data_IF_327128716967
#
_entry.id   IF_327128716967
#
_cell.length_a   1.000
_cell.length_b   1.000
_cell.length_c   1.000
_cell.angle_alpha   90.00
_cell.angle_beta   90.00
_cell.angle_gamma   90.00
#
_symmetry.space_group_name_H-M   'P 1'
#
loop_
_entity.id
_entity.type
_entity.pdbx_description
1 polymer ?
#
# COMPACT_ATOMS: atom_id res chain seq x y z
N UNK A 1 21.39 23.85 11.98
CA UNK A 1 21.67 22.76 10.92
C UNK A 1 20.73 22.12 10.18
N UNK A 2 20.91 21.90 9.06
CA UNK A 2 19.90 21.25 7.77
C UNK A 2 19.72 19.78 8.01
N UNK A 3 19.02 19.01 8.65
CA UNK A 3 18.99 17.41 8.76
C UNK A 3 18.08 17.30 7.83
N UNK A 4 18.55 15.58 7.16
CA UNK A 4 17.94 15.17 5.65
C UNK A 4 17.88 13.93 6.14
N UNK A 5 16.47 13.30 5.41
CA UNK A 5 16.34 11.78 5.80
C UNK A 5 15.61 11.24 4.24
N UNK A 6 16.27 10.31 3.99
CA UNK A 6 16.16 10.11 2.81
C UNK A 6 15.24 8.64 3.07
N UNK A 7 14.31 7.84 1.93
CA UNK A 7 13.26 6.63 2.11
C UNK A 7 13.41 6.47 0.64
N UNK A 8 13.76 5.30 0.56
CA UNK A 8 13.05 4.41 -0.36
C UNK A 8 12.67 3.40 -0.44
N UNK A 9 11.02 3.22 -1.12
CA UNK A 9 10.04 2.27 -0.75
C UNK A 9 10.60 1.17 -1.93
N UNK A 10 10.49 -0.20 -1.77
CA UNK A 10 10.79 -0.95 -2.79
C UNK A 10 9.36 -2.16 -2.73
N UNK A 11 8.25 -2.03 -3.82
CA UNK A 11 6.95 -2.66 -3.77
C UNK A 11 6.88 -3.80 -4.83
N UNK A 12 6.82 -4.79 -4.73
CA UNK A 12 6.88 -6.07 -5.10
C UNK A 12 5.87 -7.03 -5.23
N UNK A 13 4.72 -7.08 -6.07
CA UNK A 13 3.59 -8.52 -6.06
C UNK A 13 4.17 -8.97 -7.10
N UNK A 14 4.31 -10.35 -6.81
CA UNK A 14 4.34 -11.79 -7.54
C UNK A 14 3.57 -11.73 -8.70
N UNK A 15 3.60 -12.21 -9.88
CA UNK A 15 2.75 -12.52 -10.88
C UNK A 15 1.94 -13.41 -10.35
N UNK A 16 0.29 -13.47 -10.41
CA UNK A 16 -0.50 -14.88 -9.65
C UNK A 16 -1.37 -15.31 -10.79
N UNK A 17 -1.55 -14.58 -11.86
CA UNK A 17 -2.47 -14.88 -12.97
C UNK A 17 -2.34 -16.20 -13.15
N UNK A 18 -3.33 -17.20 -13.56
CA UNK A 18 -3.48 -18.90 -14.12
C UNK A 18 -3.01 -18.63 -15.53
N UNK A 19 -1.75 -19.14 -15.59
CA UNK A 19 -1.12 -19.35 -17.32
C UNK A 19 -1.93 -19.84 -18.04
N UNK A 20 -3.29 -20.59 -18.17
CA UNK A 20 -4.27 -20.81 -19.07
C UNK A 20 -5.51 -19.97 -18.89
N UNK A 21 -5.83 -19.34 -17.74
CA UNK A 21 -6.96 -18.78 -17.68
C UNK A 21 -7.15 -17.21 -18.18
N UNK A 22 -5.88 -16.64 -18.05
CA UNK A 22 -5.05 -15.44 -17.85
C UNK A 22 -6.04 -14.78 -16.70
N UNK A 23 -6.44 -14.69 -15.55
CA UNK A 23 -7.21 -14.69 -14.62
C UNK A 23 -6.52 -14.81 -13.27
N UNK A 24 -6.40 -14.11 -12.65
CA UNK A 24 -6.27 -14.21 -10.79
C UNK A 24 -7.40 -15.42 -10.40
N UNK A 25 -7.13 -16.47 -9.74
CA UNK A 25 -8.09 -16.84 -9.26
C UNK A 25 -8.48 -16.91 -7.61
N UNK A 26 -9.89 -16.44 -7.39
CA UNK A 26 -9.70 -16.48 -6.10
C UNK A 26 -9.14 -17.24 -5.10
N UNK A 27 -8.65 -16.28 -3.78
CA UNK A 27 -7.43 -16.91 -2.63
C UNK A 27 -8.28 -16.85 -1.50
N UNK A 28 -8.54 -18.23 -1.12
CA UNK A 28 -9.52 -17.98 0.54
C UNK A 28 -8.92 -17.10 1.32
N UNK A 29 -7.35 -17.10 1.45
CA UNK A 29 -6.38 -16.83 2.39
C UNK A 29 -6.37 -15.46 2.32
N UNK A 30 -6.60 -14.75 1.29
CA UNK A 30 -6.96 -12.98 1.40
C UNK A 30 -8.91 -12.39 1.72
N UNK A 31 -9.81 -13.61 2.19
CA UNK A 31 -10.64 -12.83 2.72
C UNK A 31 -10.41 -11.87 3.45
N UNK A 32 -11.60 -10.74 3.08
CA UNK A 32 -12.60 -10.93 2.70
C UNK A 32 -12.64 -10.29 1.06
N UNK A 33 -11.39 -10.23 0.55
CA UNK A 33 -10.53 -9.93 -0.59
C UNK A 33 -10.82 -10.79 -2.14
N UNK A 34 -10.62 -10.18 -3.04
CA UNK A 34 -10.60 -11.64 -4.17
C UNK A 34 -9.50 -12.46 -4.08
N UNK A 35 -8.62 -11.83 -3.90
CA UNK A 35 -7.03 -12.39 -3.88
C UNK A 35 -5.92 -11.43 -3.30
N UNK A 36 -4.94 -11.79 -3.00
CA UNK A 36 -3.68 -11.13 -1.92
C UNK A 36 -2.85 -9.97 -2.98
N UNK A 37 -3.85 -9.09 -3.93
CA UNK A 37 -2.94 -8.44 -5.13
C UNK A 37 -4.55 -7.32 -4.36
N UNK A 38 -5.67 -7.39 -4.32
CA UNK A 38 -6.69 -6.47 -3.33
C UNK A 38 -6.53 -6.51 -2.33
N UNK A 39 -6.16 -7.18 -1.35
CA UNK A 39 -5.80 -7.42 0.37
C UNK A 39 -4.18 -6.43 0.33
N UNK A 40 -3.27 -6.55 0.00
CA UNK A 40 -2.44 -5.63 -0.44
C UNK A 40 -2.07 -4.51 -0.45
N UNK A 41 -3.11 -4.01 -1.74
CA UNK A 41 -3.56 -2.46 -2.20
C UNK A 41 -4.14 -2.21 -1.38
N UNK A 42 -5.28 -2.59 -0.63
CA UNK A 42 -6.15 -2.02 0.67
C UNK A 42 -5.17 -1.83 1.70
N UNK A 43 -4.65 -3.09 2.59
CA UNK A 43 -4.13 -2.90 3.29
C UNK A 43 -2.90 -2.39 3.37
N UNK A 44 -1.98 -2.37 2.22
CA UNK A 44 -1.07 -1.66 2.15
C UNK A 44 -0.55 -0.35 1.59
N UNK A 45 -1.09 -0.44 0.38
CA UNK A 45 -0.68 0.71 -0.60
C UNK A 45 -1.47 2.01 -0.70
N UNK A 46 -2.82 1.79 -0.70
CA UNK A 46 -3.66 2.62 -0.53
C UNK A 46 -3.35 3.55 0.74
N UNK A 47 -2.65 3.05 2.47
CA UNK A 47 -2.27 3.61 2.84
C UNK A 47 -1.49 4.69 2.80
N UNK A 48 -0.92 4.52 2.10
CA UNK A 48 0.26 5.20 1.72
C UNK A 48 -0.28 6.72 0.99
N UNK A 49 -1.03 6.52 -0.28
CA UNK A 49 -1.42 7.52 -1.15
C UNK A 49 -2.28 8.23 -0.13
N UNK A 50 -2.96 8.26 1.26
CA UNK A 50 -3.83 8.90 1.83
C UNK A 50 -3.55 8.43 3.13
N UNK A 51 -1.85 8.68 3.74
CA UNK A 51 -1.50 8.66 4.76
C UNK A 51 -2.22 9.41 5.71
N UNK A 52 -2.35 9.70 7.13
CA UNK A 52 -3.04 10.19 8.05
C UNK A 52 -2.18 10.74 9.19
N UNK A 53 -2.17 11.84 9.02
CA UNK A 53 -1.38 12.36 10.15
C UNK A 53 -2.16 12.94 11.16
N UNK A 54 -1.60 12.54 12.68
CA UNK A 54 -2.29 12.53 13.70
C UNK A 54 -2.05 13.32 14.65
N UNK A 55 -2.81 13.90 15.63
CA UNK A 55 -2.49 14.90 16.95
C UNK A 55 -1.57 13.72 18.00
N UNK A 56 -1.80 14.46 19.08
CA UNK A 56 -1.55 13.92 20.47
C UNK A 56 -2.94 12.97 21.01
N UNK A 57 -3.78 13.32 20.45
CA UNK A 57 -5.46 12.91 20.86
C UNK A 57 -5.76 12.00 19.87
N UNK A 58 -4.85 11.87 18.87
CA UNK A 58 -5.15 10.84 17.40
C UNK A 58 -6.05 11.19 17.00
N UNK A 59 -6.45 12.48 16.28
CA UNK A 59 -7.33 12.76 15.42
C UNK A 59 -6.69 13.15 14.44
N UNK A 60 -7.67 12.82 12.69
CA UNK A 60 -6.59 13.21 12.13
C UNK A 60 -6.88 14.97 11.92
N UNK A 61 -5.66 15.39 11.33
CA UNK A 61 -5.09 16.86 11.37
C UNK A 61 -4.81 17.37 9.73
N UNK A 62 -4.08 16.07 9.13
CA UNK A 62 -4.10 16.32 7.72
C UNK A 62 -3.47 15.25 7.08
N UNK A 63 -4.05 14.89 5.61
CA UNK A 63 -3.38 14.06 5.02
C UNK A 63 -2.31 14.51 3.55
N UNK A 64 -1.50 13.04 3.69
CA UNK A 64 -0.36 12.65 2.98
C UNK A 64 0.00 11.84 1.84
N UNK A 65 0.37 12.12 0.53
CA UNK A 65 0.56 11.30 -0.17
C UNK A 65 2.18 10.75 -0.09
N UNK A 66 2.46 9.49 0.53
CA UNK A 66 3.67 9.66 0.64
C UNK A 66 4.66 8.82 -0.82
N UNK A 67 3.80 8.77 -1.54
CA UNK A 67 4.62 8.61 -3.09
C UNK A 67 4.83 9.39 -3.52
N UNK A 68 4.11 10.51 -3.32
CA UNK A 68 5.25 12.00 -3.70
C UNK A 68 6.48 12.46 -2.92
N UNK A 69 6.77 11.74 -1.69
CA UNK A 69 8.34 12.56 -0.69
C UNK A 69 8.89 11.37 -0.86
N UNK A 70 8.56 10.29 -1.51
CA UNK A 70 9.91 9.01 -1.43
C UNK A 70 10.24 8.67 -2.95
N UNK A 71 11.18 7.91 -3.13
CA UNK A 71 11.60 7.17 -4.37
C UNK A 71 10.99 6.06 -3.78
N UNK A 72 10.59 5.21 -5.34
CA UNK A 72 10.50 3.68 -4.98
C UNK A 72 10.83 2.94 -6.41
#
# INVERSE_FOLDING_TARGET
MNRFLCLHLHFYQPPRENPWLDEIEYQESAYPFHDWNERIDMECYRANGTSRILDSEGRVIDLANNYAKVNF
#
